data_IF_630236589467
#
_entry.id   IF_630236589467
#
_cell.length_a   1.000
_cell.length_b   1.000
_cell.length_c   1.000
_cell.angle_alpha   90.00
_cell.angle_beta   90.00
_cell.angle_gamma   90.00
#
_symmetry.space_group_name_H-M   'P 1'
#
loop_
_entity.id
_entity.type
_entity.pdbx_description
1 polymer ?
#
# COMPACT_ATOMS: atom_id res chain seq x y z
N UNK A 1 1.81 -7.41 -16.43
CA UNK A 1 3.23 -7.46 -16.43
C UNK A 1 4.50 -6.59 -15.47
N UNK A 2 3.99 -5.33 -15.49
CA UNK A 2 4.70 -4.31 -14.80
C UNK A 2 5.55 -4.94 -13.62
N UNK A 3 4.86 -5.36 -12.56
CA UNK A 3 5.53 -5.66 -11.05
C UNK A 3 6.09 -6.79 -11.18
N UNK A 4 6.02 -7.72 -11.81
CA UNK A 4 7.18 -9.25 -12.18
C UNK A 4 8.44 -8.61 -12.46
N UNK A 5 8.57 -7.78 -13.45
CA UNK A 5 10.28 -7.55 -12.90
C UNK A 5 10.92 -6.48 -11.58
N UNK A 6 9.64 -5.47 -11.53
CA UNK A 6 9.78 -5.06 -10.33
C UNK A 6 10.36 -5.50 -8.88
N UNK A 7 9.46 -6.36 -8.77
CA UNK A 7 9.23 -7.50 -7.69
C UNK A 7 11.15 -8.04 -7.02
N UNK A 8 12.08 -8.57 -8.41
CA UNK A 8 13.39 -8.69 -8.77
C UNK A 8 14.13 -7.62 -7.92
N UNK A 9 13.61 -6.53 -7.91
CA UNK A 9 15.04 -5.25 -7.43
C UNK A 9 14.00 -4.04 -6.94
N UNK A 10 12.86 -4.53 -6.38
CA UNK A 10 11.40 -3.65 -5.53
C UNK A 10 12.72 -3.56 -4.37
N UNK A 11 13.14 -4.70 -3.58
CA UNK A 11 13.78 -4.52 -2.39
C UNK A 11 15.03 -3.66 -1.86
N UNK A 12 15.41 -3.81 -3.36
CA UNK A 12 17.00 -3.06 -3.65
C UNK A 12 16.92 -1.33 -3.33
N UNK A 13 15.98 -0.89 -3.72
CA UNK A 13 16.12 0.19 -3.56
C UNK A 13 14.66 1.13 -2.97
N UNK A 14 14.49 0.64 -1.58
CA UNK A 14 13.67 0.50 -0.76
C UNK A 14 14.38 0.43 0.74
N UNK A 15 13.95 2.09 1.17
CA UNK A 15 14.87 2.48 2.39
C UNK A 15 13.64 1.79 3.45
N UNK A 16 14.03 0.44 4.03
CA UNK A 16 13.46 -0.19 5.03
C UNK A 16 12.98 0.65 6.43
N UNK A 17 14.17 1.64 6.74
CA UNK A 17 13.89 2.50 7.52
C UNK A 17 12.33 3.38 7.60
N UNK A 18 11.97 3.63 6.55
CA UNK A 18 11.12 4.35 6.10
C UNK A 18 9.80 3.66 6.52
N UNK A 19 9.93 2.21 6.74
CA UNK A 19 8.53 1.34 7.18
C UNK A 19 8.40 1.53 8.74
N UNK A 20 9.30 1.82 9.21
CA UNK A 20 8.96 2.38 10.49
C UNK A 20 8.05 3.41 11.39
N UNK A 21 7.87 3.82 9.87
CA UNK A 21 6.66 4.87 10.49
C UNK A 21 5.17 4.11 10.25
N UNK A 22 4.81 3.48 9.83
CA UNK A 22 3.69 2.78 9.10
C UNK A 22 3.92 1.89 10.75
N UNK A 23 4.72 1.31 10.67
CA UNK A 23 4.53 0.40 12.17
C UNK A 23 4.06 1.01 13.15
N UNK A 24 4.70 2.27 13.52
CA UNK A 24 4.44 3.15 14.43
C UNK A 24 2.80 3.61 14.77
N UNK A 25 2.76 3.78 13.26
CA UNK A 25 0.67 4.33 13.18
C UNK A 25 0.39 2.65 14.05
N UNK A 26 0.55 1.93 12.89
CA UNK A 26 -0.04 0.31 13.46
C UNK A 26 -0.14 0.17 15.08
N UNK A 27 1.09 0.10 15.61
CA UNK A 27 1.17 -0.20 17.09
C UNK A 27 0.07 0.96 17.61
N UNK A 28 0.60 2.48 17.44
CA UNK A 28 0.04 3.45 17.80
C UNK A 28 -1.63 3.69 17.49
N UNK A 29 -2.55 2.85 16.89
CA UNK A 29 -3.69 1.85 16.39
C UNK A 29 -4.58 1.19 17.27
N UNK A 30 -3.53 0.36 17.54
CA UNK A 30 -3.94 -0.98 18.33
C UNK A 30 -4.30 -0.71 20.10
N UNK A 31 -5.28 -0.61 20.32
CA UNK A 31 -5.62 -0.78 21.71
C UNK A 31 -5.42 -2.16 22.65
N UNK A 32 -5.56 -3.20 21.80
CA UNK A 32 -4.93 -4.66 22.31
C UNK A 32 -4.10 -5.50 20.89
N UNK A 33 -3.38 -6.44 21.58
CA UNK A 33 -3.26 -6.95 20.35
C UNK A 33 -4.17 -8.04 19.55
N UNK A 34 -3.95 -7.67 18.60
CA UNK A 34 -4.74 -8.46 17.80
C UNK A 34 -4.96 -9.98 17.71
N UNK A 35 -5.61 -10.87 17.43
CA UNK A 35 -5.99 -12.32 17.04
C UNK A 35 -5.27 -12.68 15.67
N UNK A 36 -5.98 -11.87 14.79
CA UNK A 36 -5.22 -11.52 13.30
C UNK A 36 -5.56 -10.44 12.41
N UNK A 37 -4.63 -10.35 11.55
CA UNK A 37 -4.43 -9.38 10.74
C UNK A 37 -4.08 -10.06 9.42
N UNK A 38 -5.07 -8.94 8.42
CA UNK A 38 -4.34 -9.49 7.05
C UNK A 38 -3.81 -8.16 6.35
N UNK A 39 -2.80 -8.23 5.53
CA UNK A 39 -2.29 -7.15 5.30
C UNK A 39 -2.49 -7.27 3.21
N UNK A 40 -3.31 -5.82 2.88
CA UNK A 40 -3.66 -5.81 1.28
C UNK A 40 -2.42 -5.36 0.83
N UNK A 41 -2.41 -5.76 -0.56
CA UNK A 41 -0.97 -5.84 -1.21
C UNK A 41 0.17 -5.66 -0.81
N UNK A 42 0.78 -6.85 0.01
CA UNK A 42 1.63 -6.81 1.01
C UNK A 42 3.24 -6.81 0.25
N UNK A 43 3.03 -6.99 -1.13
CA UNK A 43 4.47 -6.69 -2.47
C UNK A 43 4.99 -7.88 -1.49
N UNK A 44 6.29 -7.24 -1.54
CA UNK A 44 7.13 -8.28 -1.15
C UNK A 44 7.63 -8.72 0.25
N UNK A 45 6.54 -8.24 1.52
CA UNK A 45 6.30 -8.83 2.44
C UNK A 45 7.25 -8.49 3.45
N UNK A 46 7.97 -7.51 3.13
CA UNK A 46 8.69 -6.66 4.06
C UNK A 46 7.71 -5.67 5.64
N UNK A 47 7.13 -5.06 5.18
CA UNK A 47 6.05 -4.87 5.84
C UNK A 47 5.42 -5.87 6.71
N UNK A 48 4.78 -6.38 5.72
CA UNK A 48 4.11 -7.66 6.77
C UNK A 48 4.89 -8.41 7.80
N UNK A 49 6.04 -8.68 7.71
CA UNK A 49 7.07 -9.33 8.07
C UNK A 49 7.65 -8.39 9.68
N UNK A 50 7.46 -7.22 9.20
CA UNK A 50 7.94 -6.63 10.25
C UNK A 50 6.61 -6.29 11.51
N UNK A 51 5.47 -6.22 11.03
CA UNK A 51 4.07 -6.49 11.89
C UNK A 51 4.56 -7.53 12.28
N UNK A 52 4.93 -8.57 12.14
CA UNK A 52 5.02 -10.05 12.83
C UNK A 52 4.89 -10.17 14.42
N UNK A 53 5.57 -9.27 15.03
CA UNK A 53 5.42 -9.24 16.34
C UNK A 53 4.16 -8.55 16.93
N UNK A 54 3.22 -7.88 15.97
CA UNK A 54 1.67 -6.97 16.26
C UNK A 54 0.45 -8.31 16.54
N UNK A 55 0.77 -9.23 15.89
CA UNK A 55 -0.51 -10.18 15.95
C UNK A 55 -0.19 -11.58 16.19
N UNK A 56 -1.57 -12.50 16.37
CA UNK A 56 -0.99 -13.52 16.41
C UNK A 56 -1.15 -14.87 15.54
N UNK A 57 -1.81 -14.03 14.61
CA UNK A 57 -2.34 -14.73 13.02
C UNK A 57 -1.65 -13.46 12.01
N UNK A 58 -0.81 -13.22 11.01
CA UNK A 58 -0.66 -12.62 10.11
C UNK A 58 -0.62 -13.04 8.53
N UNK A 59 -2.04 -12.66 7.37
CA UNK A 59 -1.44 -13.34 6.11
C UNK A 59 -1.65 -11.97 5.17
N UNK A 60 -0.40 -11.63 4.53
CA UNK A 60 -0.36 -10.92 3.29
C UNK A 60 -0.79 -11.15 2.51
N UNK A 61 -1.14 -10.65 1.67
CA UNK A 61 -1.98 -10.85 0.32
C UNK A 61 -1.38 -9.92 -1.25
N UNK A 62 -0.95 -9.85 -2.26
CA UNK A 62 -0.71 -9.62 -3.56
C UNK A 62 -1.28 -10.27 -4.10
N UNK A 63 -1.89 -9.15 -5.58
CA UNK A 63 -2.21 -9.95 -6.79
C UNK A 63 -1.22 -10.48 -7.31
N UNK A 64 -0.11 -9.52 -7.37
CA UNK A 64 1.41 -10.61 -8.22
C UNK A 64 1.69 -11.54 -7.63
N UNK A 65 1.89 -12.86 -8.34
CA UNK A 65 2.26 -14.12 -7.95
C UNK A 65 4.04 -13.84 -7.61
N UNK A 66 5.07 -13.17 -8.25
CA UNK A 66 6.00 -12.79 -8.62
C UNK A 66 6.31 -11.97 -7.21
N UNK A 67 5.36 -11.42 -6.56
CA UNK A 67 5.57 -10.44 -5.41
C UNK A 67 5.68 -11.14 -4.23
N UNK A 68 4.64 -12.59 -3.87
CA UNK A 68 4.20 -13.20 -3.46
C UNK A 68 5.45 -14.42 -3.16
N UNK A 69 6.40 -14.76 -4.32
CA UNK A 69 7.09 -15.62 -4.65
C UNK A 69 8.18 -15.04 -3.91
N UNK A 70 9.09 -13.96 -3.84
CA UNK A 70 9.92 -13.21 -3.22
C UNK A 70 9.39 -13.28 -1.23
N UNK A 71 8.79 -13.01 -1.51
CA UNK A 71 8.15 -12.46 -0.18
C UNK A 71 7.99 -14.57 0.64
N UNK A 72 7.44 -15.02 -0.14
CA UNK A 72 7.65 -16.07 0.14
C UNK A 72 9.86 -16.88 0.68
N UNK A 73 10.76 -16.68 -0.24
CA UNK A 73 11.57 -17.71 -0.60
C UNK A 73 13.03 -16.57 0.10
N UNK A 74 12.61 -14.85 -0.54
CA UNK A 74 13.96 -14.40 0.13
C UNK A 74 13.43 -13.65 1.47
N UNK A 75 12.84 -13.60 2.31
CA UNK A 75 12.45 -12.75 3.40
C UNK A 75 12.77 -13.89 4.52
N UNK A 76 13.84 -13.41 5.76
CA UNK A 76 14.38 -14.32 6.41
C UNK A 76 12.93 -14.32 7.69
N UNK A 77 12.09 -15.43 7.67
CA UNK A 77 11.05 -15.61 8.76
C UNK A 77 11.31 -15.43 9.83
N UNK A 78 11.62 -14.64 10.53
CA UNK A 78 11.60 -14.60 12.03
C UNK A 78 10.12 -14.98 12.97
N UNK A 79 9.43 -14.87 12.33
CA UNK A 79 7.67 -15.28 13.20
C UNK A 79 7.45 -16.28 11.96
N UNK A 80 6.88 -17.37 12.64
CA UNK A 80 6.05 -18.21 12.34
C UNK A 80 4.40 -17.97 11.94
N UNK A 81 3.87 -17.20 12.67
CA UNK A 81 2.72 -16.41 12.15
C UNK A 81 2.41 -15.92 10.91
N UNK A 82 3.42 -15.88 10.14
CA UNK A 82 3.07 -14.29 8.97
C UNK A 82 3.24 -15.92 7.75
N UNK A 83 2.03 -15.44 6.77
CA UNK A 83 1.78 -16.23 5.27
C UNK A 83 1.57 -15.04 4.58
N UNK A 84 1.80 -15.64 3.38
CA UNK A 84 1.98 -15.10 2.00
C UNK A 84 0.84 -15.96 1.02
N UNK A 85 0.22 -15.30 0.34
CA UNK A 85 -1.04 -15.60 -0.61
C UNK A 85 -1.53 -14.68 -1.43
N UNK A 86 -1.28 -15.14 -3.02
CA UNK A 86 -1.40 -14.79 -4.11
C UNK A 86 -3.18 -14.11 -4.05
N UNK A 87 -3.73 -12.86 -3.79
CA UNK A 87 -5.47 -13.05 -4.50
C UNK A 87 -5.75 -11.45 -4.49
N UNK A 88 -6.61 -11.35 -5.29
CA UNK A 88 -7.24 -9.69 -5.39
C UNK A 88 -8.05 -8.99 -4.76
N UNK A 89 -7.54 -8.32 -3.51
CA UNK A 89 -7.86 -7.10 -2.98
C UNK A 89 -9.62 -6.98 -2.98
N UNK A 90 -9.82 -7.12 -4.64
CA UNK A 90 -11.04 -6.40 -4.73
C UNK A 90 -11.83 -7.38 -4.51
N UNK A 91 -11.66 -8.94 -4.77
CA UNK A 91 -12.46 -9.82 -4.75
C UNK A 91 -12.74 -10.71 -3.26
N UNK A 92 -13.70 -11.30 -2.89
CA UNK A 92 -14.21 -11.65 -1.56
C UNK A 92 -13.95 -12.89 -1.56
N UNK A 93 -13.14 -13.76 -2.37
CA UNK A 93 -12.00 -14.67 -1.98
C UNK A 93 -10.90 -14.20 -1.56
N UNK A 94 -10.22 -13.07 -1.48
CA UNK A 94 -9.36 -12.53 -0.76
C UNK A 94 -9.29 -12.71 0.95
N UNK A 95 -10.17 -12.59 1.41
CA UNK A 95 -10.27 -12.68 2.95
C UNK A 95 -11.12 -13.71 3.50
N UNK A 96 -11.24 -15.55 2.89
CA UNK A 96 -11.76 -16.35 3.51
C UNK A 96 -10.67 -17.26 4.29
N UNK A 97 -9.56 -16.83 4.40
CA UNK A 97 -8.58 -17.85 5.01
C UNK A 97 -8.91 -17.74 6.58
N UNK A 98 -9.79 -16.90 7.52
CA UNK A 98 -10.43 -16.94 8.49
C UNK A 98 -11.74 -16.32 8.50
N UNK A 99 -12.66 -16.50 9.79
CA UNK A 99 -13.83 -15.72 9.86
C UNK A 99 -13.97 -14.90 9.85
N UNK A 100 -13.33 -13.55 10.77
CA UNK A 100 -13.02 -12.41 10.56
C UNK A 100 -11.74 -12.08 11.06
N UNK A 101 -11.32 -10.53 10.46
CA UNK A 101 -10.03 -10.16 11.08
C UNK A 101 -10.05 -9.19 12.12
N UNK A 102 -9.17 -9.03 12.94
CA UNK A 102 -9.35 -7.86 14.09
C UNK A 102 -8.54 -6.78 13.39
N UNK A 103 -7.67 -6.99 12.22
CA UNK A 103 -7.07 -5.40 11.66
C UNK A 103 -7.22 -6.13 10.01
N UNK A 104 -7.28 -5.23 9.37
CA UNK A 104 -6.87 -5.04 7.92
C UNK A 104 -6.05 -3.85 7.64
N UNK A 105 -4.76 -4.14 7.28
CA UNK A 105 -3.88 -3.14 6.62
C UNK A 105 -3.67 -3.17 4.59
N UNK A 106 -3.93 -1.64 4.38
CA UNK A 106 -3.02 -1.68 3.03
C UNK A 106 -2.36 -0.04 3.29
N UNK A 107 -1.19 -0.50 3.32
CA UNK A 107 -0.36 0.29 2.91
C UNK A 107 0.77 0.97 1.91
N UNK A 108 1.42 1.68 1.98
CA UNK A 108 2.59 2.21 1.02
C UNK A 108 1.56 2.55 -0.47
N UNK A 109 0.50 3.53 -0.46
CA UNK A 109 -0.12 4.25 -1.65
C UNK A 109 -1.21 2.74 -2.05
N UNK A 110 -1.25 1.37 -1.65
CA UNK A 110 -1.45 0.74 -2.46
C UNK A 110 -3.03 0.73 -3.49
N UNK A 111 -3.66 1.56 -2.41
CA UNK A 111 -5.23 1.70 -3.21
C UNK A 111 -4.99 2.67 -4.28
N UNK A 112 -4.01 3.27 -4.24
CA UNK A 112 -3.93 4.46 -5.34
C UNK A 112 -3.93 3.45 -6.62
N UNK A 113 -3.15 2.47 -6.57
CA UNK A 113 -2.76 1.54 -7.90
C UNK A 113 -4.10 0.73 -8.52
N UNK A 114 -5.38 1.07 -7.73
CA UNK A 114 -6.66 0.50 -8.48
C UNK A 114 -7.06 1.13 -10.08
N UNK A 115 -8.29 0.58 -10.30
CA UNK A 115 -8.03 1.13 -11.71
C UNK A 115 -8.72 2.03 -11.68
N UNK A 116 -10.54 2.38 -10.72
CA UNK A 116 -10.83 3.02 -10.91
C UNK A 116 -11.55 3.64 -9.47
N UNK A 117 -12.70 4.29 -9.80
CA UNK A 117 -13.55 4.47 -7.95
C UNK A 117 -14.19 3.00 -7.98
N UNK A 118 -14.94 1.83 -8.61
CA UNK A 118 -15.67 0.99 -8.16
C UNK A 118 -14.41 -0.02 -7.96
N UNK A 119 -13.18 -0.51 -8.14
CA UNK A 119 -12.66 -1.27 -7.61
C UNK A 119 -11.89 -0.71 -5.78
N UNK A 120 -12.02 0.32 -5.71
CA UNK A 120 -11.80 1.24 -4.62
C UNK A 120 -13.20 0.67 -3.75
N UNK A 121 -14.61 1.29 -3.97
CA UNK A 121 -15.69 1.05 -3.45
C UNK A 121 -15.56 -1.12 -3.25
N UNK A 122 -15.75 -1.80 -4.29
CA UNK A 122 -15.28 -3.35 -4.46
C UNK A 122 -14.44 -3.45 -2.92
N UNK A 123 -12.88 -2.60 -2.66
CA UNK A 123 -12.41 -2.81 -1.82
C UNK A 123 -13.22 -3.03 -0.72
N UNK A 124 -13.42 -1.41 -0.34
CA UNK A 124 -14.02 -1.05 1.30
C UNK A 124 -14.73 -1.81 1.34
N UNK A 125 -16.09 -2.18 0.29
CA UNK A 125 -17.15 -3.45 0.70
C UNK A 125 -16.52 -4.63 1.71
N UNK A 126 -15.38 -5.46 0.72
CA UNK A 126 -14.62 -6.44 0.91
C UNK A 126 -14.49 -6.08 2.54
N UNK A 127 -13.27 -5.38 2.61
CA UNK A 127 -12.65 -4.75 4.22
C UNK A 127 -13.78 -4.64 5.68
N UNK A 128 -15.11 -3.75 4.66
CA UNK A 128 -16.04 -4.08 6.01
C UNK A 128 -16.49 -5.39 6.46
N UNK A 129 -17.12 -5.79 5.20
CA UNK A 129 -17.17 -7.07 5.55
C UNK A 129 -17.02 -8.26 6.43
N UNK A 130 -15.46 -7.97 5.88
CA UNK A 130 -14.57 -9.32 7.14
C UNK A 130 -13.98 -9.28 7.84
N UNK A 131 -13.77 -7.28 8.30
CA UNK A 131 -13.80 -7.20 9.70
C UNK A 131 -14.62 -7.98 10.82
N UNK A 132 -13.83 -8.12 12.04
CA UNK A 132 -14.78 -8.55 12.95
C UNK A 132 -15.36 -7.38 13.64
N UNK A 133 -16.20 -7.62 14.55
CA UNK A 133 -17.15 -6.37 14.97
C UNK A 133 -16.09 -5.99 16.52
N UNK A 134 -15.69 -4.28 16.10
CA UNK A 134 -14.82 -3.72 16.74
C UNK A 134 -13.39 -3.69 16.14
N UNK A 135 -13.42 -4.29 14.91
CA UNK A 135 -12.36 -4.65 14.08
C UNK A 135 -11.81 -3.03 13.45
N UNK A 136 -10.33 -2.84 12.89
CA UNK A 136 -9.90 -1.96 12.33
C UNK A 136 -9.55 -2.28 10.92
N UNK A 137 -9.47 -0.65 10.16
CA UNK A 137 -8.73 -0.93 9.06
C UNK A 137 -8.10 0.01 8.64
N UNK A 138 -6.93 0.43 8.75
CA UNK A 138 -5.52 0.97 8.24
C UNK A 138 -4.94 1.05 7.59
N UNK A 139 -5.51 2.12 5.80
CA UNK A 139 -4.72 2.75 5.12
C UNK A 139 -4.27 3.87 5.21
N UNK A 140 -3.03 4.24 4.11
CA UNK A 140 -2.73 5.21 3.45
C UNK A 140 -2.68 5.42 1.98
N UNK A 141 -3.06 6.90 1.81
CA UNK A 141 -2.87 7.06 -0.01
C UNK A 141 -1.79 8.55 -0.03
N UNK A 142 -2.19 8.86 -1.20
CA UNK A 142 -1.69 10.28 -2.05
C UNK A 142 -2.67 10.78 -1.82
N UNK A 143 -2.69 12.37 -1.46
CA UNK A 143 -3.63 13.00 -1.65
C UNK A 143 -3.41 13.50 -2.94
N UNK A 144 -4.61 14.41 -3.37
CA UNK A 144 -4.92 15.02 -4.81
C UNK A 144 -3.77 15.78 -5.02
N UNK A 145 -2.89 16.70 -3.73
CA UNK A 145 -2.17 17.41 -4.16
C UNK A 145 -0.72 17.00 -4.60
N UNK A 146 -0.29 15.91 -3.68
CA UNK A 146 1.11 15.33 -4.19
C UNK A 146 0.67 14.56 -5.53
N UNK A 147 -0.37 14.04 -5.48
CA UNK A 147 -0.47 13.34 -7.00
C UNK A 147 -0.22 14.65 -8.26
N UNK A 148 -0.32 15.84 -8.33
CA UNK A 148 -0.32 17.16 -8.86
C UNK A 148 0.91 17.77 -8.92
N UNK A 149 0.99 17.92 -7.84
CA UNK A 149 2.12 19.01 -7.39
C UNK A 149 3.50 18.42 -6.76
N UNK A 150 3.62 17.00 -6.00
CA UNK A 150 4.89 16.25 -5.85
C UNK A 150 5.51 15.59 -6.75
N UNK A 151 4.59 14.88 -7.37
CA UNK A 151 4.97 14.24 -8.70
C UNK A 151 5.36 15.24 -10.23
N UNK A 152 5.16 16.36 -9.91
CA UNK A 152 5.08 17.34 -11.07
C UNK A 152 6.97 17.30 -11.62
N UNK A 153 7.17 17.08 -12.46
CA UNK A 153 9.11 17.03 -12.48
C UNK A 153 9.63 16.05 -11.22
N UNK A 154 8.87 15.10 -10.95
CA UNK A 154 9.87 13.97 -10.48
C UNK A 154 10.67 13.01 -11.07
N UNK A 155 11.93 13.43 -10.72
CA UNK A 155 13.12 12.18 -11.47
C UNK A 155 13.91 11.67 -9.93
N UNK A 156 14.43 10.27 -10.13
CA UNK A 156 15.17 9.65 -9.18
C UNK A 156 16.01 8.49 -9.82
N UNK A 157 17.08 8.64 -9.21
CA UNK A 157 17.76 7.31 -9.91
C UNK A 157 18.50 6.65 -8.44
N UNK A 158 18.72 5.82 -8.74
CA UNK A 158 19.68 4.96 -8.17
C UNK A 158 20.46 3.87 -8.39
N UNK A 159 21.51 3.30 -7.66
CA UNK A 159 22.26 2.09 -8.55
C UNK A 159 23.01 1.08 -7.56
N UNK A 160 23.06 0.27 -7.94
CA UNK A 160 24.37 -0.67 -7.70
C UNK A 160 25.05 -1.56 -8.21
N UNK A 161 25.88 -2.49 -7.97
CA UNK A 161 27.07 -2.90 -8.92
C UNK A 161 26.49 -3.61 -10.07
N UNK A 162 24.81 -3.98 -9.89
CA UNK A 162 24.50 -4.77 -10.81
C UNK A 162 23.31 -4.31 -11.71
N UNK A 163 22.50 -2.84 -10.80
CA UNK A 163 21.33 -2.62 -11.20
C UNK A 163 21.54 -0.92 -11.24
N UNK A 164 20.62 -0.60 -12.05
CA UNK A 164 20.82 0.75 -12.04
C UNK A 164 19.02 1.21 -12.48
N UNK A 165 18.38 2.07 -11.65
CA UNK A 165 16.72 2.71 -11.82
C UNK A 165 16.85 3.79 -11.70
N UNK A 166 16.28 4.05 -13.11
CA UNK A 166 15.95 5.29 -13.55
C UNK A 166 14.30 5.51 -13.12
N UNK A 167 13.45 6.85 -12.65
CA UNK A 167 12.41 6.65 -12.14
C UNK A 167 11.83 8.02 -12.68
N UNK A 168 10.83 8.46 -13.55
CA UNK A 168 10.27 9.84 -14.09
C UNK A 168 9.11 9.58 -13.30
N UNK A 169 8.18 10.73 -13.52
CA UNK A 169 6.74 10.60 -13.06
C UNK A 169 6.50 11.98 -13.58
N UNK A 170 4.50 11.75 -14.27
CA UNK A 170 4.24 12.48 -15.78
C UNK A 170 2.68 12.60 -14.61
N UNK A 171 2.20 13.48 -13.96
CA UNK A 171 0.76 13.49 -13.60
C UNK A 171 0.43 14.52 -14.36
N UNK A 172 -1.12 13.80 -14.90
CA UNK A 172 -2.28 14.20 -15.92
C UNK A 172 -2.15 15.59 -15.90
N UNK A 173 -3.03 16.83 -17.31
CA UNK A 173 -2.82 17.90 -17.11
C UNK A 173 -4.28 17.71 -17.28
N UNK A 174 -5.11 16.90 -17.08
CA UNK A 174 -7.24 16.57 -16.77
C UNK A 174 -7.13 17.53 -15.28
N UNK A 175 -7.84 18.05 -15.72
CA UNK A 175 -8.27 18.87 -14.09
C UNK A 175 -9.43 17.75 -13.50
N UNK A 176 -9.81 16.96 -14.50
CA UNK A 176 -10.90 16.05 -13.59
C UNK A 176 -10.26 14.95 -13.05
N UNK A 177 -9.10 14.39 -13.53
CA UNK A 177 -8.32 13.14 -13.46
C UNK A 177 -7.43 13.86 -12.55
N UNK A 178 -6.86 12.77 -10.83
CA UNK A 178 -5.81 12.95 -10.56
C UNK A 178 -4.75 12.01 -10.25
N UNK A 179 -4.26 11.51 -11.54
CA UNK A 179 -3.13 10.32 -11.91
C UNK A 179 -1.76 10.89 -12.03
N UNK A 180 -1.12 9.80 -11.57
CA UNK A 180 -0.09 9.94 -11.88
C UNK A 180 0.62 8.42 -12.69
N UNK A 181 1.38 8.89 -13.84
CA UNK A 181 2.10 7.45 -14.73
C UNK A 181 4.05 8.18 -13.92
N UNK A 182 3.91 6.90 -13.67
CA UNK A 182 5.13 6.13 -13.59
C UNK A 182 6.10 5.51 -14.57
N UNK A 183 7.58 6.06 -14.97
CA UNK A 183 8.28 5.31 -15.91
C UNK A 183 9.53 4.72 -15.65
N UNK A 184 9.47 3.41 -14.96
CA UNK A 184 10.70 3.08 -14.67
C UNK A 184 11.31 2.38 -15.65
N UNK A 185 12.96 3.00 -15.80
CA UNK A 185 13.62 2.39 -16.85
C UNK A 185 14.68 1.52 -15.73
N UNK A 186 14.96 -0.03 -16.22
CA UNK A 186 15.94 -1.17 -14.88
C UNK A 186 16.76 -1.63 -16.21
N UNK A 187 18.48 -1.41 -15.54
CA UNK A 187 19.22 -2.14 -16.15
C UNK A 187 19.91 -3.18 -15.47
N UNK A 188 19.64 -4.27 -15.58
CA UNK A 188 20.15 -5.43 -14.85
C UNK A 188 21.37 -5.81 -15.39
N UNK A 189 22.19 -5.89 -14.68
CA UNK A 189 23.18 -7.28 -15.26
C UNK A 189 22.83 -8.64 -15.31
N UNK A 190 23.27 -8.74 -16.25
CA UNK A 190 23.54 -10.14 -16.58
C UNK A 190 24.61 -11.26 -16.90
N UNK A 191 25.12 -11.26 -17.84
CA UNK A 191 26.56 -11.74 -18.36
C UNK A 191 27.92 -10.56 -18.82
N UNK A 192 28.52 -10.55 -17.74
CA UNK A 192 29.83 -9.92 -17.58
C UNK A 192 29.55 -7.99 -17.66
N UNK A 193 29.83 -7.34 -18.69
CA UNK A 193 29.42 -5.89 -18.92
C UNK A 193 27.98 -5.67 -19.60
N UNK A 194 27.05 -7.00 -19.87
CA UNK A 194 25.94 -6.79 -20.64
C UNK A 194 24.79 -6.59 -19.41
N UNK A 195 23.85 -6.05 -20.01
CA UNK A 195 22.78 -5.34 -19.02
C UNK A 195 21.65 -5.41 -19.32
N UNK A 196 20.86 -6.06 -19.53
CA UNK A 196 19.06 -5.62 -19.75
C UNK A 196 18.49 -4.70 -19.65
N UNK A 197 17.34 -4.09 -20.65
CA UNK A 197 17.05 -2.88 -20.34
C UNK A 197 15.89 -3.27 -20.11
N UNK A 198 15.04 -2.95 -19.25
CA UNK A 198 13.17 -3.09 -18.98
C UNK A 198 12.48 -1.73 -18.67
N UNK A 199 11.44 -1.56 -19.55
CA UNK A 199 10.90 -0.19 -18.81
C UNK A 199 9.61 -0.94 -18.46
N UNK A 200 9.07 -0.38 -17.22
CA UNK A 200 7.92 -0.64 -16.42
C UNK A 200 6.90 0.67 -16.60
N UNK A 201 5.52 0.80 -16.54
CA UNK A 201 4.69 2.20 -16.46
C UNK A 201 4.10 1.45 -15.64
N UNK A 202 3.95 2.50 -14.31
CA UNK A 202 3.05 1.78 -12.99
C UNK A 202 1.91 3.35 -13.34
N UNK A 203 0.56 3.25 -13.08
CA UNK A 203 -0.42 4.25 -12.87
C UNK A 203 -0.79 4.52 -11.27
N UNK A 204 -1.15 5.55 -10.96
CA UNK A 204 -1.52 5.65 -9.39
C UNK A 204 -2.17 6.94 -9.15
N UNK A 205 -3.49 6.86 -8.41
CA UNK A 205 -4.32 7.65 -8.84
C UNK A 205 -4.68 7.59 -7.45
N UNK A 206 -5.76 9.29 -7.04
CA UNK A 206 -5.61 9.66 -5.92
C UNK A 206 -7.42 10.40 -6.13
N UNK A 207 -7.92 10.44 -5.08
CA UNK A 207 -9.62 11.32 -5.22
C UNK A 207 -9.51 12.23 -4.50
N UNK A 208 -9.97 13.16 -4.50
CA UNK A 208 -10.23 13.88 -3.35
C UNK A 208 -11.42 13.40 -2.03
N UNK A 209 -10.61 13.86 -0.68
CA UNK A 209 -11.29 12.85 0.84
C UNK A 209 -12.72 12.72 0.51
N UNK A 210 -13.61 13.73 -0.03
CA UNK A 210 -14.65 13.40 0.20
C UNK A 210 -15.48 12.14 -0.44
N UNK A 211 -14.45 11.85 -1.80
CA UNK A 211 -14.96 10.52 -2.53
C UNK A 211 -14.31 9.05 -1.23
N UNK A 212 -13.36 8.96 -0.78
CA UNK A 212 -12.87 8.04 -0.11
C UNK A 212 -14.14 7.59 1.28
N UNK A 213 -14.29 9.57 1.73
CA UNK A 213 -15.28 9.22 2.77
C UNK A 213 -16.63 8.87 2.20
N UNK A 214 -17.34 9.09 1.38
CA UNK A 214 -18.19 8.28 0.24
C UNK A 214 -18.11 6.81 0.50
N UNK A 215 -17.30 6.34 0.13
CA UNK A 215 -17.01 5.03 -0.35
C UNK A 215 -17.17 4.06 1.05
N UNK A 216 -16.29 4.03 2.08
CA UNK A 216 -16.16 4.15 3.42
C UNK A 216 -17.43 4.47 3.75
N UNK A 217 -18.07 5.09 3.90
CA UNK A 217 -19.58 5.00 4.14
C UNK A 217 -20.42 3.98 4.09
N UNK A 218 -20.30 4.06 2.18
CA UNK A 218 -21.44 2.77 1.43
C UNK A 218 -20.44 1.46 1.77
N UNK A 219 -19.72 1.57 1.83
CA UNK A 219 -19.27 -0.29 2.80
C UNK A 219 -19.86 -0.50 3.86
N UNK A 220 -20.23 0.90 4.63
CA UNK A 220 -20.89 0.60 6.55
C UNK A 220 -20.07 1.11 7.28
N UNK A 221 -18.98 1.84 7.03
CA UNK A 221 -18.23 2.42 8.40
C UNK A 221 -18.93 3.86 8.28
N UNK A 222 -19.33 4.29 10.04
CA UNK A 222 -19.81 5.72 10.13
C UNK A 222 -18.59 6.65 10.13
N UNK A 223 -19.25 7.71 10.05
CA UNK A 223 -17.66 9.34 9.66
C UNK A 223 -17.47 9.08 11.20
N UNK A 224 -18.29 8.80 12.36
CA UNK A 224 -17.04 9.20 13.28
C UNK A 224 -16.49 7.99 13.98
N UNK A 225 -16.53 6.94 13.17
CA UNK A 225 -15.61 5.57 13.22
C UNK A 225 -14.02 5.71 12.07
N UNK A 226 -14.44 6.80 11.68
CA UNK A 226 -13.20 7.62 10.42
C UNK A 226 -12.39 8.56 10.95
N UNK A 227 -11.39 8.38 11.03
CA UNK A 227 -9.84 9.08 11.53
C UNK A 227 -9.00 9.39 10.58
N UNK A 228 -8.61 10.55 10.05
CA UNK A 228 -7.84 10.73 9.21
C UNK A 228 -6.80 11.35 9.58
N UNK A 229 -5.69 11.18 9.67
CA UNK A 229 -3.97 11.44 10.17
C UNK A 229 -3.27 12.22 8.82
N UNK A 230 -2.34 12.77 9.07
CA UNK A 230 -1.05 13.34 8.25
C UNK A 230 -0.03 13.10 9.27
N UNK A 231 1.56 13.43 8.65
CA UNK A 231 2.73 13.13 8.93
C UNK A 231 2.83 11.80 9.73
N UNK A 232 2.40 10.67 9.10
CA UNK A 232 2.61 9.18 9.46
C UNK A 232 1.63 8.82 10.48
N UNK A 233 0.60 9.21 10.66
CA UNK A 233 -0.32 8.99 11.39
C UNK A 233 -0.30 9.65 13.08
N UNK A 234 0.58 10.79 13.02
CA UNK A 234 1.13 11.09 14.18
C UNK A 234 0.18 12.70 14.55
N UNK A 235 -0.56 13.04 13.51
CA UNK A 235 -1.35 14.24 13.83
C UNK A 235 -2.63 14.07 13.43
N UNK A 236 -3.54 14.74 13.58
CA UNK A 236 -5.27 14.55 12.67
C UNK A 236 -5.24 15.49 11.86
N UNK A 237 -6.02 14.73 10.78
CA UNK A 237 -5.78 16.47 9.43
C UNK A 237 -6.69 17.33 9.79
N UNK A 238 -6.49 18.78 9.23
CA UNK A 238 -7.23 19.63 9.54
C UNK A 238 -6.95 20.00 8.31
N UNK A 239 -7.62 19.99 7.75
CA UNK A 239 -7.79 21.14 6.07
C UNK A 239 -7.63 21.95 6.36
N UNK A 240 -7.91 23.30 7.25
CA UNK A 240 -7.41 24.83 7.14
C UNK A 240 -5.56 24.38 7.11
N UNK A 241 -5.28 23.57 7.62
CA UNK A 241 -4.15 23.42 8.16
C UNK A 241 -2.78 22.29 6.90
N UNK A 242 -3.35 21.83 6.57
CA UNK A 242 -3.05 20.28 5.59
C UNK A 242 -2.97 19.94 4.39
N UNK A 243 -3.63 21.60 4.01
CA UNK A 243 -3.95 21.36 2.91
C UNK A 243 -2.58 20.97 1.13
N UNK A 244 -1.42 21.02 1.91
CA UNK A 244 -0.40 20.85 1.24
C UNK A 244 0.33 19.51 1.76
N UNK A 245 -0.44 18.75 2.38
CA UNK A 245 0.28 17.56 3.03
C UNK A 245 0.00 16.37 1.87
N UNK A 246 1.18 15.67 1.79
CA UNK A 246 1.53 14.83 0.77
C UNK A 246 0.33 13.43 1.11
N UNK A 247 0.08 12.96 1.81
CA UNK A 247 -0.41 11.68 2.63
C UNK A 247 -1.51 12.12 3.44
N UNK A 248 -2.43 11.27 3.23
CA UNK A 248 -3.60 10.86 4.18
C UNK A 248 -3.04 9.43 4.62
N UNK A 249 -3.29 9.21 6.22
CA UNK A 249 -3.47 8.29 6.61
C UNK A 249 -5.09 7.85 7.50
N UNK A 250 -5.49 6.13 7.33
CA UNK A 250 -6.82 6.61 7.47
C UNK A 250 -7.03 5.09 8.50
N UNK A 251 -7.65 5.63 9.98
CA UNK A 251 -7.67 4.54 10.58
C UNK A 251 -9.59 4.64 11.20
N UNK A 252 -10.17 2.87 10.86
CA UNK A 252 -11.95 2.79 10.19
C UNK A 252 -12.05 2.22 11.05
N UNK A 253 -13.15 2.20 11.94
CA UNK A 253 -13.47 1.27 13.09
C UNK A 253 -14.85 0.73 12.64
N UNK A 254 -14.53 -0.80 12.92
CA UNK A 254 -16.40 -1.81 12.30
C UNK A 254 -16.88 -1.51 13.32
#
# INVERSE_FOLDING_TARGET
MGFSKLAQVYSRFNDESAYFDWITFVEQSLDKRPYTLLDLACGTGVLTEMMGALADEIIGIDLSPEMIFQAQETLVHPYSNVSFRVADMTQSSAYQWVEGYDVITCFLDSLCFLEDETQLSQTFHQVYQHLSEGGQFLFDVWTPYHIRYGFNGFEYFDYDESTALLWESYPTEALEEIVVEHDLTLFIQKNGNLYERTNITLVERSYPLEVFMHHLKEAGFTPDNIQVYVNHGREIYDPSRHHETPRWFFRCYK
#
